data_IF_576201935593
#
_entry.id   IF_576201935593
#
_cell.length_a   1.000
_cell.length_b   1.000
_cell.length_c   1.000
_cell.angle_alpha   90.00
_cell.angle_beta   90.00
_cell.angle_gamma   90.00
#
_symmetry.space_group_name_H-M   'P 1'
#
loop_
_entity.id
_entity.type
_entity.pdbx_description
1 polymer ?
#
# COMPACT_ATOMS: atom_id res chain seq x y z
N UNK A 1 -15.71 -22.36 3.67
CA UNK A 1 -14.60 -22.63 3.85
C UNK A 1 -13.64 -21.71 3.05
N UNK A 2 -12.95 -20.92 4.08
CA UNK A 2 -12.09 -19.59 3.52
C UNK A 2 -10.80 -20.41 2.95
N UNK A 3 -10.33 -19.95 1.77
CA UNK A 3 -9.30 -20.76 0.95
C UNK A 3 -8.37 -19.22 1.30
N UNK A 4 -7.47 -20.25 1.95
CA UNK A 4 -6.32 -19.54 2.47
C UNK A 4 -5.03 -19.42 0.95
N UNK A 5 -4.42 -18.19 0.65
CA UNK A 5 -3.64 -18.45 -0.57
C UNK A 5 -2.24 -17.51 0.21
N UNK A 6 -0.69 -18.36 0.15
CA UNK A 6 0.23 -17.78 0.61
C UNK A 6 -0.05 -16.46 0.13
N UNK A 7 0.69 -15.01 1.27
CA UNK A 7 0.91 -13.96 0.65
C UNK A 7 2.17 -13.85 -0.47
N UNK A 8 3.28 -14.81 -0.56
CA UNK A 8 4.51 -15.19 -1.04
C UNK A 8 4.03 -15.08 -2.78
N UNK A 9 2.41 -16.01 -2.77
CA UNK A 9 1.94 -16.57 -4.70
C UNK A 9 1.88 -15.10 -4.95
N UNK A 10 1.24 -13.94 -4.18
CA UNK A 10 1.02 -12.63 -4.76
C UNK A 10 2.20 -11.28 -5.32
N UNK A 11 3.26 -11.77 -4.11
CA UNK A 11 4.77 -11.31 -4.43
C UNK A 11 5.41 -11.58 -5.77
N UNK A 12 5.75 -13.11 -5.23
CA UNK A 12 6.22 -13.48 -6.98
C UNK A 12 5.55 -12.79 -7.60
N UNK A 13 4.22 -13.02 -7.93
CA UNK A 13 3.58 -12.24 -9.06
C UNK A 13 4.10 -11.06 -9.31
N UNK A 14 3.79 -10.59 -8.63
CA UNK A 14 4.03 -8.91 -8.36
C UNK A 14 5.83 -8.95 -8.93
N UNK A 15 6.68 -9.46 -8.13
CA UNK A 15 7.92 -9.50 -8.69
C UNK A 15 8.22 -9.57 -9.96
N UNK A 16 7.68 -10.92 -10.93
CA UNK A 16 7.87 -11.18 -11.85
C UNK A 16 7.43 -10.65 -13.08
N UNK A 17 6.09 -9.64 -12.25
CA UNK A 17 5.66 -8.33 -13.80
C UNK A 17 6.40 -7.38 -13.55
N UNK A 18 7.25 -6.91 -12.28
CA UNK A 18 8.37 -6.19 -12.81
C UNK A 18 9.45 -6.35 -12.90
N UNK A 19 10.20 -7.28 -13.08
CA UNK A 19 11.33 -7.80 -13.26
C UNK A 19 11.07 -7.76 -14.81
N UNK A 20 9.72 -8.57 -15.23
CA UNK A 20 9.37 -8.70 -16.78
C UNK A 20 9.98 -6.97 -17.80
N UNK A 21 9.24 -6.23 -17.27
CA UNK A 21 8.61 -4.85 -17.22
C UNK A 21 10.24 -4.24 -18.01
N UNK A 22 11.09 -4.49 -16.52
CA UNK A 22 12.57 -3.89 -16.38
C UNK A 22 13.46 -4.41 -18.02
N UNK A 23 13.13 -5.49 -17.80
CA UNK A 23 14.05 -6.45 -18.82
C UNK A 23 13.47 -6.11 -20.23
N UNK A 24 12.36 -5.30 -20.18
CA UNK A 24 11.89 -5.12 -21.49
C UNK A 24 12.21 -3.45 -22.03
N UNK A 25 12.15 -2.60 -20.72
CA UNK A 25 12.64 -1.58 -21.20
C UNK A 25 14.19 -1.09 -21.11
N UNK A 26 14.62 -1.76 -20.49
CA UNK A 26 16.49 -1.90 -20.33
C UNK A 26 16.74 -0.53 -19.55
N UNK A 27 15.62 -0.14 -18.95
CA UNK A 27 15.83 1.44 -17.82
C UNK A 27 15.56 0.45 -16.52
N UNK A 28 16.91 0.95 -15.26
CA UNK A 28 16.92 0.68 -13.85
C UNK A 28 16.08 2.19 -13.07
N UNK A 29 14.71 2.07 -13.87
CA UNK A 29 14.12 3.32 -13.44
C UNK A 29 12.35 2.92 -13.89
N UNK A 30 11.88 3.31 -12.69
CA UNK A 30 10.40 2.99 -12.85
C UNK A 30 9.62 3.68 -14.10
N UNK A 31 9.64 3.06 -15.31
CA UNK A 31 8.95 3.83 -16.03
C UNK A 31 7.17 4.23 -15.29
N UNK A 32 6.85 5.36 -15.51
CA UNK A 32 5.74 5.87 -15.63
C UNK A 32 4.59 5.43 -15.26
N UNK A 33 4.96 4.39 -17.04
CA UNK A 33 3.40 4.00 -17.39
C UNK A 33 2.72 2.89 -16.13
N UNK A 34 4.24 2.10 -16.03
CA UNK A 34 4.23 0.77 -15.12
C UNK A 34 3.94 1.35 -14.09
N UNK A 35 4.32 2.04 -13.29
CA UNK A 35 3.87 2.31 -12.16
C UNK A 35 2.15 2.83 -11.68
N UNK A 36 1.85 3.86 -13.21
CA UNK A 36 0.72 3.98 -13.20
C UNK A 36 -0.20 2.80 -12.86
N UNK A 37 0.13 1.78 -13.82
CA UNK A 37 -0.56 0.39 -13.98
C UNK A 37 -0.94 -0.19 -12.60
N UNK A 38 0.50 -0.07 -11.88
CA UNK A 38 -0.02 -0.87 -10.77
C UNK A 38 -0.29 -0.01 -9.55
N UNK A 39 -0.37 1.29 -9.50
CA UNK A 39 -1.08 1.56 -8.69
C UNK A 39 -2.92 1.96 -9.17
N UNK A 40 -2.95 1.61 -10.30
CA UNK A 40 -4.72 1.39 -10.79
C UNK A 40 -4.82 0.48 -10.23
N UNK A 41 -4.43 -1.08 -10.25
CA UNK A 41 -4.66 -2.06 -9.99
C UNK A 41 -5.03 -2.11 -8.71
N UNK A 42 -3.67 -1.62 -7.72
CA UNK A 42 -3.70 -1.18 -6.46
C UNK A 42 -5.66 -0.48 -6.02
N UNK A 43 -6.02 0.58 -6.75
CA UNK A 43 -6.79 1.87 -6.31
C UNK A 43 -8.15 0.90 -6.73
N UNK A 44 -8.00 -0.28 -7.90
CA UNK A 44 -9.12 -1.04 -7.51
C UNK A 44 -9.16 -2.61 -6.82
N UNK A 45 -8.04 -2.87 -6.36
CA UNK A 45 -8.27 -4.01 -5.42
C UNK A 45 -8.69 -2.81 -4.41
N UNK A 46 -8.22 -2.05 -3.70
CA UNK A 46 -8.51 -1.05 -2.56
C UNK A 46 -9.88 -0.88 -1.94
N UNK A 47 -10.72 -0.87 -3.77
CA UNK A 47 -12.20 0.27 -3.09
C UNK A 47 -12.86 -1.02 -3.73
N UNK A 48 -12.94 -1.73 -4.08
CA UNK A 48 -13.61 -3.57 -4.13
C UNK A 48 -13.44 -4.18 -2.78
N UNK A 49 -12.35 -4.23 -2.55
CA UNK A 49 -12.31 -4.66 -0.82
C UNK A 49 -12.56 -4.06 0.33
N UNK A 50 -12.61 -2.74 0.29
CA UNK A 50 -12.97 -2.24 1.69
C UNK A 50 -14.54 -2.50 1.66
N UNK A 51 -15.17 -2.18 0.56
CA UNK A 51 -16.56 -2.38 0.53
C UNK A 51 -17.32 -3.54 1.25
N UNK A 52 -16.65 -4.67 1.15
CA UNK A 52 -16.94 -5.71 1.47
C UNK A 52 -16.58 -5.58 2.94
N UNK A 53 -15.85 -4.83 3.61
CA UNK A 53 -15.37 -5.05 5.20
C UNK A 53 -15.83 -4.17 5.93
N UNK A 54 -16.37 -3.01 5.13
CA UNK A 54 -17.26 -1.86 5.91
C UNK A 54 -18.99 -2.13 6.01
N UNK A 55 -19.28 -2.90 4.88
CA UNK A 55 -20.67 -3.04 4.98
C UNK A 55 -21.48 -3.37 6.40
N UNK A 56 -20.82 -3.70 7.53
CA UNK A 56 -21.79 -4.25 8.58
C UNK A 56 -21.37 -2.69 9.73
N UNK A 57 -20.97 -1.89 9.13
CA UNK A 57 -20.37 -0.98 10.20
C UNK A 57 -21.33 0.29 10.21
N UNK A 58 -21.13 1.07 11.53
CA UNK A 58 -21.65 2.35 12.15
C UNK A 58 -21.00 2.95 10.17
N UNK A 59 -21.52 4.10 10.37
CA UNK A 59 -20.87 4.87 8.66
C UNK A 59 -20.13 5.76 9.34
N UNK A 60 -18.79 5.72 8.45
CA UNK A 60 -17.53 6.53 9.08
C UNK A 60 -17.73 7.51 8.47
N UNK A 61 -18.02 8.96 9.14
CA UNK A 61 -18.40 10.35 8.66
C UNK A 61 -16.98 11.30 8.52
N UNK A 62 -16.04 11.23 9.71
CA UNK A 62 -14.87 11.67 10.28
C UNK A 62 -13.50 11.08 9.25
N UNK A 63 -12.64 12.15 8.85
CA UNK A 63 -12.07 11.61 8.41
C UNK A 63 -11.03 10.64 9.19
N UNK A 64 -10.96 11.46 10.24
CA UNK A 64 -9.93 10.78 11.47
C UNK A 64 -10.28 9.11 11.80
N UNK A 65 -11.63 9.01 11.42
CA UNK A 65 -12.05 7.73 11.91
C UNK A 65 -12.05 6.83 10.92
N UNK A 66 -12.28 7.09 9.50
CA UNK A 66 -11.81 6.51 8.56
C UNK A 66 -10.31 6.08 8.43
N UNK A 67 -9.55 7.02 8.84
CA UNK A 67 -8.20 6.62 8.50
C UNK A 67 -7.88 5.83 9.96
N UNK A 68 -8.49 6.12 10.93
CA UNK A 68 -8.54 4.90 11.85
C UNK A 68 -8.62 3.46 11.64
N UNK A 69 -9.97 3.55 11.17
CA UNK A 69 -10.40 2.34 10.58
C UNK A 69 -9.15 1.17 9.48
N UNK A 70 -8.71 2.44 8.72
CA UNK A 70 -7.61 1.94 7.46
C UNK A 70 -6.39 1.43 8.25
N UNK A 71 -5.98 2.03 9.43
CA UNK A 71 -4.93 2.09 10.02
C UNK A 71 -4.79 0.50 10.79
N UNK A 72 -6.52 -0.17 11.40
CA UNK A 72 -6.38 -1.40 12.32
C UNK A 72 -6.98 -2.30 11.17
N UNK A 73 -8.65 -1.83 11.04
CA UNK A 73 -8.85 -3.37 10.59
C UNK A 73 -8.83 -3.57 9.13
N UNK A 74 -8.95 -2.67 8.08
CA UNK A 74 -8.21 -2.60 6.87
C UNK A 74 -6.63 -3.38 6.73
N UNK A 75 -5.72 -2.44 7.86
CA UNK A 75 -4.56 -3.05 7.33
C UNK A 75 -3.97 -4.68 8.10
N UNK A 76 -5.23 -4.67 8.98
CA UNK A 76 -5.10 -6.40 9.39
C UNK A 76 -5.54 -7.40 8.40
N UNK A 77 -6.65 -6.72 7.43
CA UNK A 77 -7.06 -7.75 6.84
C UNK A 77 -6.45 -8.24 5.47
N UNK A 78 -5.69 -6.98 4.84
CA UNK A 78 -4.92 -7.00 3.91
C UNK A 78 -3.06 -8.08 4.15
N UNK A 79 -2.61 -6.46 5.25
CA UNK A 79 -1.37 -7.10 5.52
C UNK A 79 -0.91 -7.87 7.02
N UNK A 80 -1.90 -8.62 7.43
CA UNK A 80 -1.85 -9.54 8.71
C UNK A 80 -1.73 -8.67 9.82
N UNK A 81 -1.08 -7.21 10.59
CA UNK A 81 -0.57 -6.42 10.97
C UNK A 81 -1.69 -5.18 11.11
N UNK A 82 -2.31 -4.41 11.89
CA UNK A 82 -2.12 -3.24 12.58
C UNK A 82 -0.85 -2.33 11.89
N UNK A 83 -0.67 -0.88 11.53
CA UNK A 83 0.16 0.30 11.75
C UNK A 83 0.36 0.39 12.63
N UNK A 84 1.56 0.84 13.05
CA UNK A 84 2.44 0.67 14.30
C UNK A 84 1.87 1.98 14.48
N UNK A 85 2.15 3.40 13.89
CA UNK A 85 2.23 4.84 14.07
C UNK A 85 1.09 5.20 13.11
N UNK A 86 0.01 6.15 13.56
CA UNK A 86 -0.37 6.91 13.15
C UNK A 86 -0.22 8.59 13.57
N UNK A 87 0.02 9.97 12.54
CA UNK A 87 0.22 11.02 12.92
C UNK A 87 -0.70 11.73 12.14
N UNK A 88 -1.05 12.88 12.47
CA UNK A 88 -1.34 13.82 11.88
C UNK A 88 -1.44 15.24 12.08
N UNK A 89 -1.33 16.28 11.37
CA UNK A 89 -1.18 17.92 11.48
C UNK A 89 -3.00 17.95 11.68
N UNK A 90 -3.99 17.39 11.57
CA UNK A 90 -5.38 17.98 11.76
C UNK A 90 -5.89 18.68 10.69
N UNK A 91 -5.17 19.01 9.46
CA UNK A 91 -5.08 19.73 8.57
C UNK A 91 -5.14 18.88 7.41
N UNK A 92 -5.87 17.60 7.68
CA UNK A 92 -5.88 16.62 6.38
C UNK A 92 -4.71 16.15 5.71
N UNK A 93 -3.81 16.23 6.27
CA UNK A 93 -2.28 15.19 6.19
C UNK A 93 -2.41 14.44 7.05
N UNK A 94 -2.15 12.94 7.14
CA UNK A 94 -1.62 11.97 7.77
C UNK A 94 -0.72 10.98 7.04
N UNK A 95 0.03 10.37 8.32
CA UNK A 95 1.68 9.69 8.12
C UNK A 95 1.37 8.53 8.83
N UNK A 96 1.39 7.70 7.68
CA UNK A 96 0.85 6.17 8.41
C UNK A 96 2.79 5.32 8.75
N UNK A 97 2.57 5.16 9.87
CA UNK A 97 4.43 4.15 9.92
C UNK A 97 4.04 2.93 10.24
N UNK A 98 4.64 1.61 9.09
CA UNK A 98 4.67 0.11 9.06
C UNK A 98 6.32 0.32 9.27
N UNK A 99 6.68 -0.49 10.80
CA UNK A 99 7.86 -0.16 11.31
C UNK A 99 8.62 -2.30 10.34
N UNK A 100 7.29 -2.95 10.21
CA UNK A 100 7.83 -3.84 9.45
C UNK A 100 7.18 -4.65 8.73
N UNK A 101 7.15 -4.14 7.58
CA UNK A 101 6.19 -4.47 6.68
C UNK A 101 6.39 -5.55 5.87
N UNK A 102 5.48 -6.44 5.74
CA UNK A 102 6.33 -7.75 5.35
C UNK A 102 6.34 -8.19 4.22
N UNK A 103 5.84 -7.47 3.13
CA UNK A 103 6.12 -7.70 1.91
C UNK A 103 7.30 -7.10 1.58
N UNK A 104 8.29 -6.13 2.09
CA UNK A 104 9.34 -5.92 1.59
C UNK A 104 10.43 -6.46 2.76
N UNK A 105 10.32 -7.35 3.21
CA UNK A 105 10.86 -7.89 4.60
C UNK A 105 11.38 -8.85 3.84
N UNK A 106 11.41 -9.88 2.40
CA UNK A 106 11.61 -10.67 2.00
C UNK A 106 13.08 -9.76 0.54
N UNK A 107 13.37 -8.80 0.39
CA UNK A 107 13.67 -8.44 -0.34
C UNK A 107 15.20 -8.09 -0.14
N UNK A 108 16.06 -8.91 -0.92
CA UNK A 108 17.21 -9.03 -0.76
C UNK A 108 18.04 -8.40 -1.94
N UNK A 109 18.74 -7.32 -1.87
CA UNK A 109 19.31 -6.90 -3.23
C UNK A 109 21.10 -6.74 -2.63
N UNK A 110 21.88 -6.71 -4.00
CA UNK A 110 23.79 -6.44 -3.42
C UNK A 110 24.04 -5.06 -2.98
N UNK A 111 23.28 -4.39 -3.25
CA UNK A 111 22.75 -2.78 -2.03
C UNK A 111 21.52 -2.29 -1.49
N UNK A 112 22.17 -1.83 -0.62
CA UNK A 112 21.21 -1.05 0.65
C UNK A 112 19.79 -0.27 -0.89
N UNK A 113 20.84 0.34 -1.69
CA UNK A 113 19.92 1.51 -2.26
C UNK A 113 19.58 0.56 -3.72
N UNK A 114 20.12 -0.62 -4.03
CA UNK A 114 18.92 -1.15 -4.78
C UNK A 114 17.86 -1.85 -4.05
N UNK A 115 18.22 -2.18 -2.99
CA UNK A 115 16.66 -2.94 -1.85
C UNK A 115 15.88 -1.70 -1.56
N UNK A 116 16.11 -0.57 -1.13
CA UNK A 116 14.99 0.37 -1.38
C UNK A 116 14.53 1.04 -2.84
N UNK A 117 14.84 0.40 -3.64
CA UNK A 117 14.37 1.34 -5.28
C UNK A 117 13.55 0.27 -5.23
N UNK A 118 13.96 -1.30 -5.14
CA UNK A 118 12.86 -2.42 -5.20
C UNK A 118 11.70 -2.28 -4.39
N UNK A 119 12.26 -1.87 -3.15
CA UNK A 119 11.25 -2.27 -1.80
C UNK A 119 9.97 -0.91 -2.26
N UNK A 120 10.51 0.17 -2.67
CA UNK A 120 9.47 1.15 -3.42
C UNK A 120 8.72 0.88 -4.44
N UNK A 121 9.39 0.04 -5.39
CA UNK A 121 8.21 -0.36 -6.53
C UNK A 121 7.55 -0.83 -6.01
N UNK A 122 7.38 -1.84 -4.93
CA UNK A 122 6.54 -3.21 -3.86
C UNK A 122 5.59 -1.99 -3.41
N UNK A 123 5.59 -0.82 -2.97
CA UNK A 123 4.76 -0.01 -2.03
C UNK A 123 4.26 0.85 -2.78
N UNK A 124 3.65 1.18 -4.74
CA UNK A 124 3.43 1.26 -5.25
C UNK A 124 1.87 0.66 -5.17
N UNK A 125 1.42 -0.32 -4.99
CA UNK A 125 0.44 -1.11 -5.48
C UNK A 125 -0.30 -0.93 -3.82
N UNK A 126 0.06 -0.80 -2.47
CA UNK A 126 -0.49 -0.18 -1.67
C UNK A 126 -0.64 0.44 -1.48
N UNK A 127 0.34 1.93 -1.95
CA UNK A 127 -0.35 3.20 -2.36
C UNK A 127 -1.83 3.28 -2.85
N UNK A 128 -1.77 2.59 -4.03
CA UNK A 128 -2.85 2.12 -5.13
C UNK A 128 -4.31 1.60 -3.96
N UNK A 129 -3.92 0.72 -3.30
CA UNK A 129 -5.00 -0.36 -2.35
C UNK A 129 -5.28 0.71 -1.14
N UNK A 130 -4.92 1.88 -0.70
CA UNK A 130 -5.30 2.92 -0.01
C UNK A 130 -6.08 3.90 -0.58
N UNK A 131 -5.47 4.45 -1.75
CA UNK A 131 -6.21 5.43 -2.01
C UNK A 131 -7.75 5.00 -2.65
N UNK A 132 -7.56 3.32 -3.06
CA UNK A 132 -8.91 2.97 -3.92
C UNK A 132 -9.81 2.97 -2.58
N UNK A 133 -9.32 2.00 -1.32
CA UNK A 133 -9.84 2.08 -0.33
C UNK A 133 -10.74 3.56 0.22
N UNK A 134 -9.84 4.59 0.54
CA UNK A 134 -10.29 5.96 1.20
C UNK A 134 -11.05 6.51 0.12
N UNK A 135 -10.93 5.99 -1.31
CA UNK A 135 -12.36 7.17 -2.28
C UNK A 135 -13.60 6.32 -2.04
N UNK A 136 -13.19 4.72 -2.00
CA UNK A 136 -15.02 4.13 -1.61
C UNK A 136 -15.85 4.61 -0.42
N UNK A 137 -14.54 4.96 0.92
CA UNK A 137 -15.32 5.27 2.09
C UNK A 137 -15.95 6.98 2.08
N UNK A 138 -15.24 7.76 0.90
CA UNK A 138 -15.84 9.05 0.62
C UNK A 138 -14.75 10.03 0.74
N UNK A 139 -13.28 9.27 0.77
CA UNK A 139 -12.15 10.30 1.14
C UNK A 139 -11.23 10.49 -0.22
N UNK A 140 -11.47 11.43 -0.87
CA UNK A 140 -10.35 11.51 -1.55
C UNK A 140 -8.91 12.32 -1.43
N UNK A 141 -8.27 10.96 -1.50
CA UNK A 141 -6.52 11.34 -0.88
C UNK A 141 -5.54 10.95 -2.28
N UNK A 142 -4.36 12.09 -1.89
CA UNK A 142 -3.04 11.17 -2.72
C UNK A 142 -2.48 10.74 -1.64
N UNK A 143 -2.16 9.40 -1.98
CA UNK A 143 -1.44 8.38 -0.90
C UNK A 143 0.04 8.61 -1.78
N UNK A 144 1.18 8.70 -0.77
CA UNK A 144 2.73 8.67 -1.42
C UNK A 144 3.46 7.93 -0.33
N UNK A 145 4.35 6.28 -0.56
CA UNK A 145 4.98 5.53 -0.40
C UNK A 145 6.72 6.28 -0.03
N UNK A 146 7.30 6.01 0.96
CA UNK A 146 8.35 6.13 1.58
C UNK A 146 8.91 5.23 2.44
N UNK A 147 10.29 5.36 2.45
CA UNK A 147 11.50 4.40 3.46
C UNK A 147 11.84 4.70 4.52
N UNK A 148 11.86 4.74 5.22
CA UNK A 148 13.08 5.08 6.54
C UNK A 148 13.74 3.67 6.68
N UNK A 149 13.67 2.39 7.06
CA UNK A 149 14.82 1.61 7.02
C UNK A 149 14.31 0.55 6.19
N UNK A 150 14.44 -0.48 5.63
CA UNK A 150 13.87 -1.68 5.27
C UNK A 150 14.25 -2.37 6.50
N UNK A 151 12.83 -3.39 6.93
CA UNK A 151 11.25 -3.46 6.39
C UNK A 151 10.48 -2.40 6.65
N UNK A 152 10.81 -1.34 7.25
CA UNK A 152 10.09 -0.30 7.58
C UNK A 152 9.50 0.92 6.65
N UNK A 153 8.13 1.22 6.07
CA UNK A 153 7.89 2.12 5.03
C UNK A 153 7.14 2.70 6.09
N UNK A 154 6.91 3.92 5.18
CA UNK A 154 5.59 5.36 5.41
C UNK A 154 4.63 5.72 4.62
N UNK A 155 3.60 5.62 4.59
CA UNK A 155 2.87 6.13 3.63
C UNK A 155 2.32 7.75 4.34
N UNK A 156 2.37 8.31 3.30
CA UNK A 156 1.93 10.08 3.81
C UNK A 156 1.00 10.11 2.56
N UNK A 157 -0.37 9.91 3.26
CA UNK A 157 -2.31 10.85 2.97
C UNK A 157 -2.10 11.91 2.64
N UNK A 158 -2.67 12.73 2.16
CA UNK A 158 -3.45 14.03 2.08
C UNK A 158 -4.71 13.96 1.13
N UNK A 159 -5.37 14.83 2.18
CA UNK A 159 -7.19 14.68 1.87
C UNK A 159 -7.37 16.16 0.83
N UNK A 160 -7.70 15.63 -0.41
CA UNK A 160 -8.18 16.70 -1.43
C UNK A 160 -9.25 17.37 -1.05
#
# INVERSE_FOLDING_TARGET
MQKEVAETSFLHLYGEAVERHEAATGSGVLDNDLTAKLEAFGYDVGYRFVERFSRDRARLVEPLDIIKFICKDFWIHVFKKQIDKLQTNHRGVFVLQDFNFRWIHALSAETDAESKQKALIFLVFPCGVLRGALANLGLLAIVNADLNAVPGCVFNIKIR
#
